data_IF_935408045274
#
_entry.id   IF_935408045274
#
_cell.length_a   1.000
_cell.length_b   1.000
_cell.length_c   1.000
_cell.angle_alpha   90.00
_cell.angle_beta   90.00
_cell.angle_gamma   90.00
#
_symmetry.space_group_name_H-M   'P 1'
#
loop_
_entity.id
_entity.type
_entity.pdbx_description
1 polymer ?
#
# COMPACT_ATOMS: atom_id res chain seq x y z
N UNK A 1 48.56 -18.68 18.33
CA UNK A 1 47.61 -19.95 19.24
C UNK A 1 46.27 -19.93 18.82
N UNK A 2 45.88 -21.22 18.52
CA UNK A 2 44.53 -21.61 17.59
C UNK A 2 43.78 -21.63 18.81
N UNK A 3 42.71 -21.63 18.65
CA UNK A 3 41.29 -22.33 18.75
C UNK A 3 40.21 -21.81 18.08
N UNK A 4 39.93 -22.69 16.78
CA UNK A 4 38.75 -23.21 16.38
C UNK A 4 38.68 -24.81 16.40
N UNK A 5 37.94 -26.03 16.49
CA UNK A 5 36.09 -25.39 16.24
C UNK A 5 35.29 -26.17 17.35
N UNK A 6 33.96 -26.00 16.89
CA UNK A 6 33.04 -27.00 17.08
C UNK A 6 31.22 -26.87 16.24
N UNK A 7 31.69 -27.75 15.24
CA UNK A 7 30.43 -27.88 14.79
C UNK A 7 29.31 -29.37 14.86
N UNK A 8 28.25 -29.24 14.31
CA UNK A 8 27.28 -30.51 14.25
C UNK A 8 26.02 -30.08 15.22
N UNK A 9 24.94 -30.58 14.79
CA UNK A 9 24.78 -31.85 13.44
C UNK A 9 23.32 -31.15 13.18
N UNK A 10 23.43 -31.35 11.54
CA UNK A 10 22.23 -31.70 11.05
C UNK A 10 20.74 -32.51 11.21
N UNK A 11 19.33 -32.07 10.92
CA UNK A 11 18.63 -32.57 10.98
C UNK A 11 17.64 -33.33 9.77
N UNK A 12 18.16 -34.32 9.42
CA UNK A 12 17.29 -34.93 8.37
C UNK A 12 15.79 -35.11 8.69
N UNK A 13 14.94 -34.99 7.53
CA UNK A 13 13.56 -34.86 7.93
C UNK A 13 13.47 -36.35 7.56
N UNK A 14 12.37 -37.34 7.70
CA UNK A 14 12.05 -38.52 7.57
C UNK A 14 10.93 -38.50 6.48
N UNK A 15 11.06 -38.87 5.11
CA UNK A 15 9.80 -38.66 4.22
C UNK A 15 8.50 -39.43 4.78
N UNK A 16 7.49 -39.48 4.72
CA UNK A 16 6.74 -40.39 5.50
C UNK A 16 6.03 -40.68 3.56
N UNK A 17 6.14 -42.09 3.25
CA UNK A 17 4.98 -42.51 2.18
C UNK A 17 3.69 -42.81 2.39
N UNK A 18 3.21 -42.50 1.41
CA UNK A 18 1.49 -42.82 1.80
C UNK A 18 0.73 -44.43 1.67
N UNK A 19 -0.18 -44.84 2.32
CA UNK A 19 -0.97 -45.77 2.26
C UNK A 19 -2.04 -45.74 1.06
N UNK A 20 -1.66 -46.43 -0.21
CA UNK A 20 -2.93 -46.92 -1.07
C UNK A 20 -3.82 -47.41 -0.09
N UNK A 21 -5.11 -47.55 -0.50
CA UNK A 21 -6.38 -48.45 -0.25
C UNK A 21 -7.11 -48.63 -1.76
N UNK A 22 -7.68 -49.61 -1.60
CA UNK A 22 -7.71 -50.52 -3.13
C UNK A 22 -8.74 -50.43 -3.60
N UNK A 23 -8.74 -50.67 -5.03
CA UNK A 23 -9.71 -51.20 -5.69
C UNK A 23 -10.77 -51.97 -5.79
N UNK A 24 -12.09 -51.61 -5.89
CA UNK A 24 -13.18 -52.50 -6.16
C UNK A 24 -14.09 -51.89 -7.14
N UNK A 25 -14.60 -52.06 -8.02
CA UNK A 25 -15.24 -53.31 -8.54
C UNK A 25 -16.41 -53.42 -9.54
N UNK A 26 -16.14 -53.50 -10.49
CA UNK A 26 -17.56 -53.78 -11.25
C UNK A 26 -19.16 -53.44 -11.17
N UNK A 27 -19.65 -53.52 -12.60
CA UNK A 27 -21.08 -53.59 -12.75
C UNK A 27 -21.87 -52.75 -12.93
N UNK A 28 -21.74 -52.72 -14.93
CA UNK A 28 -23.08 -52.18 -15.35
C UNK A 28 -24.15 -52.72 -15.60
N UNK A 29 -25.36 -52.09 -15.66
CA UNK A 29 -26.23 -52.40 -16.93
C UNK A 29 -27.74 -51.69 -16.47
N UNK A 30 -28.16 -51.45 -17.03
CA UNK A 30 -29.75 -50.83 -17.49
C UNK A 30 -30.95 -52.05 -17.22
N UNK A 31 -32.08 -50.74 -17.11
CA UNK A 31 -33.40 -51.52 -17.64
C UNK A 31 -34.04 -50.21 -16.66
N UNK A 32 -34.78 -48.94 -17.74
CA UNK A 32 -36.13 -48.49 -17.19
C UNK A 32 -36.64 -49.47 -18.19
N UNK A 33 -38.29 -49.27 -17.86
CA UNK A 33 -39.10 -48.09 -17.67
C UNK A 33 -40.63 -48.68 -16.89
N UNK A 34 -41.27 -47.60 -16.25
CA UNK A 34 -42.17 -47.48 -16.19
C UNK A 34 -43.17 -46.19 -15.57
N UNK A 35 -44.47 -46.02 -16.75
CA UNK A 35 -45.26 -44.80 -16.94
C UNK A 35 -46.12 -44.23 -16.24
N UNK A 36 -46.47 -43.37 -16.18
CA UNK A 36 -47.79 -42.48 -15.71
C UNK A 36 -47.44 -42.31 -14.13
N UNK A 37 -49.02 -41.22 -13.80
CA UNK A 37 -49.18 -40.15 -14.37
C UNK A 37 -49.45 -39.19 -14.26
N UNK A 38 -49.54 -37.69 -15.15
CA UNK A 38 -49.31 -36.45 -14.69
C UNK A 38 -49.87 -35.67 -13.48
N UNK A 39 -49.28 -34.69 -13.16
CA UNK A 39 -49.67 -34.07 -11.94
C UNK A 39 -49.49 -32.94 -11.97
N UNK A 40 -50.23 -31.85 -11.98
CA UNK A 40 -50.55 -30.96 -12.70
C UNK A 40 -49.97 -29.85 -11.15
N UNK A 41 -48.62 -29.26 -11.64
CA UNK A 41 -47.87 -28.11 -11.12
C UNK A 41 -48.72 -26.95 -10.33
N UNK A 42 -48.78 -26.03 -9.56
CA UNK A 42 -49.07 -24.88 -9.00
C UNK A 42 -47.82 -24.15 -10.14
N UNK A 43 -48.28 -23.13 -10.98
CA UNK A 43 -48.16 -22.10 -10.92
C UNK A 43 -47.07 -21.17 -9.99
N UNK A 44 -45.95 -21.63 -10.16
CA UNK A 44 -45.01 -20.59 -8.94
C UNK A 44 -44.83 -18.92 -9.82
N UNK A 45 -45.19 -18.09 -9.51
CA UNK A 45 -44.99 -16.61 -9.35
C UNK A 45 -43.62 -16.15 -9.89
N UNK A 46 -43.62 -15.85 -11.01
CA UNK A 46 -42.77 -15.07 -11.52
C UNK A 46 -41.89 -14.51 -10.43
N UNK A 47 -40.43 -15.15 -10.52
CA UNK A 47 -39.22 -14.45 -9.81
C UNK A 47 -39.06 -13.41 -10.50
N UNK A 48 -39.06 -11.80 -9.99
CA UNK A 48 -39.18 -10.96 -11.28
C UNK A 48 -37.37 -11.15 -10.91
N UNK A 49 -36.70 -11.07 -12.33
CA UNK A 49 -34.71 -11.72 -12.45
C UNK A 49 -34.07 -10.14 -12.26
N UNK A 50 -33.62 -9.60 -10.65
CA UNK A 50 -32.97 -9.11 -9.98
C UNK A 50 -31.74 -8.81 -11.13
N UNK A 51 -31.16 -7.38 -11.52
CA UNK A 51 -30.16 -7.57 -12.71
C UNK A 51 -29.10 -8.02 -11.68
N UNK A 52 -28.45 -8.92 -12.44
CA UNK A 52 -26.81 -9.33 -11.61
C UNK A 52 -26.12 -8.50 -10.84
N UNK A 53 -25.80 -8.45 -9.97
CA UNK A 53 -24.89 -7.08 -9.28
C UNK A 53 -24.03 -6.83 -10.27
N UNK A 54 -23.36 -5.49 -10.12
CA UNK A 54 -22.29 -5.23 -11.13
C UNK A 54 -20.70 -6.03 -10.48
N UNK A 55 -20.03 -6.23 -11.56
CA UNK A 55 -18.80 -6.59 -11.27
C UNK A 55 -18.09 -6.01 -10.36
N UNK A 56 -17.25 -6.63 -9.03
CA UNK A 56 -16.37 -5.87 -8.32
C UNK A 56 -15.78 -5.29 -9.11
N UNK A 57 -15.21 -3.80 -8.71
CA UNK A 57 -14.16 -3.25 -9.37
C UNK A 57 -12.83 -3.70 -9.30
N UNK A 58 -12.14 -3.55 -10.48
CA UNK A 58 -10.76 -4.01 -10.46
C UNK A 58 -10.04 -3.69 -9.35
N UNK A 59 -8.97 -4.33 -9.17
CA UNK A 59 -7.99 -3.94 -7.91
C UNK A 59 -7.37 -2.57 -8.22
N UNK A 60 -7.19 -2.21 -9.80
CA UNK A 60 -6.63 -1.01 -10.26
C UNK A 60 -7.57 0.17 -10.04
N UNK A 61 -8.76 -0.08 -9.67
CA UNK A 61 -9.92 0.93 -9.76
C UNK A 61 -10.03 1.69 -8.37
N UNK A 62 -9.65 1.00 -7.32
CA UNK A 62 -9.78 1.26 -6.20
C UNK A 62 -8.87 2.71 -5.54
N UNK A 63 -9.88 3.82 -4.97
CA UNK A 63 -8.97 4.81 -4.90
C UNK A 63 -8.86 4.81 -3.14
N UNK A 64 -9.71 4.08 -2.83
CA UNK A 64 -9.79 3.93 -1.09
C UNK A 64 -10.19 2.16 -0.66
N UNK A 65 -9.21 2.41 0.64
CA UNK A 65 -8.66 0.95 1.01
C UNK A 65 -9.84 0.98 2.01
N UNK A 66 -10.29 -0.27 2.55
CA UNK A 66 -11.28 -0.68 3.41
C UNK A 66 -11.20 -0.20 4.79
N UNK A 67 -9.79 0.40 5.32
CA UNK A 67 -9.77 0.67 6.29
C UNK A 67 -9.55 2.23 6.63
N UNK A 68 -9.75 2.72 5.12
CA UNK A 68 -10.81 4.30 4.86
C UNK A 68 -9.53 5.02 4.18
N UNK A 69 -7.88 4.29 4.18
CA UNK A 69 -7.29 4.98 4.05
C UNK A 69 -7.31 5.49 2.20
N UNK A 70 -7.26 6.79 1.60
CA UNK A 70 -7.06 7.44 0.67
C UNK A 70 -5.44 6.90 -0.52
N UNK A 71 -5.72 6.61 -1.20
CA UNK A 71 -4.84 6.35 -2.65
C UNK A 71 -4.42 7.10 -3.76
N UNK A 72 -3.96 8.18 -3.27
CA UNK A 72 -3.70 9.57 -4.52
C UNK A 72 -3.16 8.94 -5.18
N UNK A 73 -2.07 7.44 -5.80
CA UNK A 73 -1.74 7.13 -6.52
C UNK A 73 -2.38 5.46 -6.27
N UNK A 74 -3.00 4.73 -7.38
CA UNK A 74 -3.18 3.72 -7.69
C UNK A 74 -2.12 2.63 -8.13
N UNK A 75 -2.58 1.24 -8.09
CA UNK A 75 -1.29 0.11 -8.52
C UNK A 75 -0.79 0.91 -9.97
N UNK A 76 -1.74 0.87 -11.61
CA UNK A 76 -1.51 1.50 -12.20
C UNK A 76 -0.76 2.57 -12.55
N UNK A 77 -1.07 3.63 -11.89
CA UNK A 77 -0.16 4.82 -11.24
C UNK A 77 1.29 4.88 -11.39
N UNK A 78 1.78 3.72 -10.13
CA UNK A 78 2.76 3.71 -9.95
C UNK A 78 3.35 2.45 -10.70
N UNK A 79 2.66 1.72 -11.43
CA UNK A 79 3.40 0.84 -12.25
C UNK A 79 3.78 1.94 -13.80
N UNK A 80 3.58 2.75 -14.08
CA UNK A 80 3.23 4.09 -14.99
C UNK A 80 4.68 4.64 -14.73
N UNK A 81 4.66 5.35 -13.48
CA UNK A 81 5.86 5.99 -12.68
C UNK A 81 7.23 5.14 -12.97
N UNK A 82 7.17 3.68 -12.36
CA UNK A 82 7.91 2.82 -12.29
C UNK A 82 8.90 2.38 -13.57
N UNK A 83 8.02 2.40 -14.51
CA UNK A 83 8.19 1.91 -16.14
C UNK A 83 9.54 2.99 -16.87
N UNK A 84 9.36 4.60 -16.53
CA UNK A 84 10.35 5.34 -16.77
C UNK A 84 11.80 5.10 -16.33
N UNK A 85 11.80 3.95 -15.83
CA UNK A 85 13.42 3.16 -15.35
C UNK A 85 14.60 4.58 -15.04
N UNK A 86 14.07 5.21 -14.10
CA UNK A 86 15.56 6.01 -13.63
C UNK A 86 15.58 7.84 -14.66
N UNK A 87 14.61 8.04 -15.19
CA UNK A 87 14.51 9.10 -16.08
C UNK A 87 13.27 9.92 -14.73
N UNK A 88 13.95 10.55 -14.28
CA UNK A 88 13.97 11.30 -12.66
C UNK A 88 13.27 12.85 -13.42
N UNK A 89 13.57 13.14 -14.62
CA UNK A 89 12.85 14.27 -14.97
C UNK A 89 11.39 14.25 -15.49
N UNK A 90 11.14 12.54 -16.30
CA UNK A 90 10.18 12.26 -16.54
C UNK A 90 9.37 11.84 -15.75
N UNK A 91 9.37 11.09 -14.56
CA UNK A 91 8.92 10.28 -13.17
C UNK A 91 8.35 11.48 -12.60
N UNK A 92 9.12 12.71 -12.18
CA UNK A 92 9.03 14.25 -11.88
C UNK A 92 7.49 14.71 -12.41
N UNK A 93 7.57 14.80 -13.98
CA UNK A 93 6.08 15.37 -14.67
C UNK A 93 5.41 14.60 -14.59
N UNK A 94 5.17 13.36 -14.64
CA UNK A 94 4.21 12.88 -14.75
C UNK A 94 3.70 12.58 -13.17
N UNK A 95 4.13 12.52 -11.99
CA UNK A 95 3.56 12.37 -10.51
C UNK A 95 3.02 13.67 -10.22
N UNK A 96 3.85 15.01 -10.58
CA UNK A 96 3.29 16.17 -10.34
C UNK A 96 1.85 16.13 -11.14
N UNK A 97 1.60 15.85 -12.05
CA UNK A 97 0.42 15.71 -13.24
C UNK A 97 -0.72 14.67 -12.41
N UNK A 98 -0.55 13.54 -11.88
CA UNK A 98 -1.26 12.81 -11.51
C UNK A 98 -1.68 13.14 -10.06
N UNK A 99 -0.87 14.34 -8.88
CA UNK A 99 -1.38 14.22 -7.56
C UNK A 99 -1.47 15.96 -7.61
N UNK A 100 -1.74 16.58 -8.71
CA UNK A 100 -2.26 17.44 -8.88
C UNK A 100 -1.07 18.95 -7.60
N UNK A 101 0.17 18.30 -8.05
CA UNK A 101 1.39 19.12 -7.32
C UNK A 101 1.39 20.61 -7.38
N UNK A 102 1.26 21.45 -8.71
CA UNK A 102 1.25 22.02 -8.70
C UNK A 102 0.19 23.53 -8.17
N UNK A 103 -0.98 22.74 -8.00
CA UNK A 103 -1.75 23.56 -7.35
C UNK A 103 -2.07 23.20 -5.60
N UNK A 104 -1.68 21.67 -5.29
CA UNK A 104 -1.37 21.78 -4.40
C UNK A 104 -0.34 22.43 -3.63
N UNK A 105 0.71 22.47 -4.35
CA UNK A 105 2.07 23.16 -3.56
C UNK A 105 2.36 24.50 -4.85
N UNK A 106 1.55 25.91 -4.87
CA UNK A 106 2.09 26.58 -5.91
C UNK A 106 3.89 27.21 -5.67
N UNK A 107 4.39 27.02 -4.69
CA UNK A 107 5.73 27.12 -4.20
C UNK A 107 6.45 26.25 -4.82
N UNK A 108 7.49 26.69 -6.05
CA UNK A 108 8.12 25.83 -6.06
C UNK A 108 9.36 24.68 -6.04
N UNK A 109 9.97 25.67 -4.63
CA UNK A 109 10.89 25.06 -3.89
C UNK A 109 10.32 24.00 -2.98
N UNK A 110 8.62 24.24 -2.52
CA UNK A 110 7.66 23.48 -1.63
C UNK A 110 7.53 21.85 -2.42
N UNK A 111 6.96 22.42 -4.07
CA UNK A 111 6.39 21.44 -4.78
C UNK A 111 7.77 20.31 -4.90
N UNK A 112 8.69 20.96 -5.39
CA UNK A 112 9.99 19.79 -5.50
C UNK A 112 10.74 19.20 -4.34
N UNK A 113 10.51 19.59 -2.88
CA UNK A 113 11.07 19.04 -2.01
C UNK A 113 9.90 17.69 -1.65
N UNK A 114 8.36 18.01 -1.98
CA UNK A 114 7.33 17.49 -1.69
C UNK A 114 7.11 15.64 -2.97
N UNK A 115 7.49 16.31 -4.35
CA UNK A 115 7.67 15.36 -5.53
C UNK A 115 9.35 14.49 -5.13
N UNK A 116 10.54 15.18 -5.02
CA UNK A 116 11.38 14.44 -4.81
C UNK A 116 11.06 13.20 -3.03
N UNK A 117 9.98 13.56 -2.36
CA UNK A 117 9.80 12.74 -1.34
C UNK A 117 9.13 11.74 -1.85
N UNK A 118 8.03 11.77 -2.82
CA UNK A 118 7.34 10.67 -2.99
C UNK A 118 8.32 10.19 -4.08
N UNK A 119 8.87 10.13 -4.80
CA UNK A 119 9.78 9.35 -5.76
C UNK A 119 10.85 8.76 -5.28
N UNK A 120 11.21 9.42 -3.98
CA UNK A 120 12.33 8.43 -3.11
C UNK A 120 11.34 7.22 -2.58
N UNK A 121 10.30 7.41 -1.80
CA UNK A 121 9.72 6.41 -1.11
C UNK A 121 9.10 5.68 -2.34
N UNK A 122 8.78 5.33 -3.57
CA UNK A 122 8.21 4.72 -4.67
C UNK A 122 9.71 4.10 -5.36
N UNK A 123 11.08 4.85 -4.91
CA UNK A 123 12.25 4.12 -5.90
C UNK A 123 12.79 3.35 -4.54
N UNK A 124 12.33 3.23 -2.98
CA UNK A 124 12.71 2.91 -2.38
C UNK A 124 11.76 1.48 -2.30
N UNK A 125 10.36 1.72 -2.56
CA UNK A 125 9.18 0.67 -2.77
C UNK A 125 10.05 -0.11 -3.56
N UNK A 126 9.82 0.01 -4.50
CA UNK A 126 10.69 -0.78 -6.06
C UNK A 126 12.28 -1.49 -6.18
N UNK A 127 12.82 -0.91 -4.88
CA UNK A 127 14.17 -1.43 -4.46
C UNK A 127 13.80 -2.66 -3.52
N UNK A 128 13.09 -2.68 -2.95
CA UNK A 128 12.50 -3.97 -2.12
C UNK A 128 11.70 -4.82 -2.70
N UNK A 129 11.07 -4.82 -3.89
CA UNK A 129 10.92 -5.46 -5.09
C UNK A 129 8.95 -5.86 -4.21
N UNK A 130 8.45 -4.48 -4.01
CA UNK A 130 7.15 -4.44 -3.61
C UNK A 130 6.41 -4.11 -4.75
N UNK A 131 4.95 -4.56 -4.96
CA UNK A 131 4.03 -5.08 -5.56
C UNK A 131 3.37 -3.67 -5.92
N UNK A 132 3.09 -3.10 -7.00
CA UNK A 132 2.80 -1.90 -7.55
C UNK A 132 1.72 -1.23 -6.58
N UNK A 133 0.62 -2.54 -5.79
CA UNK A 133 -0.79 -1.66 -5.31
C UNK A 133 0.31 -1.78 -3.76
N UNK A 134 1.28 -2.72 -3.18
CA UNK A 134 2.32 -2.18 -2.21
C UNK A 134 3.17 -0.82 -2.40
N UNK A 135 3.48 -0.27 -3.31
CA UNK A 135 3.99 1.04 -3.69
C UNK A 135 3.18 1.91 -3.41
N UNK A 136 2.12 1.78 -4.12
CA UNK A 136 0.40 2.83 -3.71
C UNK A 136 0.23 2.98 -2.33
N UNK A 137 0.08 1.70 -1.68
CA UNK A 137 -0.13 1.98 0.03
C UNK A 137 0.58 2.31 0.52
N UNK A 138 1.71 2.49 0.43
CA UNK A 138 3.24 2.79 1.00
C UNK A 138 3.22 4.55 0.80
N UNK A 139 2.74 4.93 -0.49
CA UNK A 139 2.99 6.08 -0.84
C UNK A 139 1.77 7.11 0.07
N UNK A 140 0.48 6.15 0.18
CA UNK A 140 -0.45 7.04 0.76
C UNK A 140 -0.10 7.26 2.14
N UNK A 141 0.21 5.75 2.74
CA UNK A 141 0.82 6.47 4.07
C UNK A 141 1.69 7.10 4.17
N UNK A 142 2.52 7.49 3.42
CA UNK A 142 3.95 8.51 3.47
C UNK A 142 3.37 10.00 3.45
N UNK A 143 2.32 9.71 2.66
CA UNK A 143 1.68 11.52 1.85
C UNK A 143 0.89 11.83 2.83
N UNK A 144 -0.06 11.15 4.10
CA UNK A 144 -0.94 11.57 5.04
C UNK A 144 -0.11 11.71 6.19
N UNK A 145 1.02 11.09 6.44
CA UNK A 145 1.97 11.56 7.60
C UNK A 145 2.94 12.81 6.65
N UNK A 146 3.31 12.81 5.57
CA UNK A 146 3.71 14.30 5.30
C UNK A 146 2.73 15.50 5.57
N UNK A 147 1.66 15.28 5.25
CA UNK A 147 0.46 16.26 5.25
C UNK A 147 0.12 16.54 6.64
N UNK A 148 0.02 15.37 7.72
CA UNK A 148 0.06 16.18 8.79
C UNK A 148 1.27 16.44 9.56
N UNK A 149 2.44 16.61 9.00
CA UNK A 149 3.45 17.62 9.54
C UNK A 149 3.06 19.23 8.96
N UNK A 150 1.88 19.67 8.36
CA UNK A 150 1.53 20.76 7.74
C UNK A 150 0.85 21.45 9.03
N UNK A 151 1.27 22.64 8.98
CA UNK A 151 0.50 23.95 9.47
C UNK A 151 0.38 25.34 8.97
N UNK A 152 -1.37 25.61 8.29
CA UNK A 152 -1.52 26.24 7.37
C UNK A 152 -1.42 27.38 7.90
N UNK A 153 -2.09 27.56 9.15
CA UNK A 153 -1.83 28.29 10.37
C UNK A 153 -0.52 28.57 11.28
N UNK A 154 0.45 28.43 10.83
CA UNK A 154 1.54 29.05 11.28
C UNK A 154 1.72 30.37 10.99
N UNK A 155 1.52 31.24 11.81
CA UNK A 155 2.19 32.63 11.60
C UNK A 155 3.75 32.58 11.37
N UNK A 156 4.38 33.25 10.51
CA UNK A 156 5.34 33.74 9.75
C UNK A 156 6.59 33.79 10.62
N UNK A 157 6.07 33.51 12.04
CA UNK A 157 7.33 33.80 13.16
C UNK A 157 7.36 32.01 13.94
N UNK A 158 6.08 31.44 13.83
CA UNK A 158 5.94 30.02 14.54
C UNK A 158 7.36 29.34 14.25
N UNK A 159 7.86 28.98 15.45
CA UNK A 159 9.22 27.83 15.79
C UNK A 159 8.56 26.63 15.22
N UNK A 160 9.59 25.45 15.17
CA UNK A 160 9.06 23.99 15.18
C UNK A 160 8.51 23.32 16.04
N UNK A 161 8.92 23.98 17.46
CA UNK A 161 7.58 23.77 18.59
C UNK A 161 6.80 23.91 18.96
N UNK A 162 6.17 25.19 17.84
CA UNK A 162 4.71 25.37 18.05
C UNK A 162 3.92 25.32 17.01
N UNK A 163 4.97 23.93 16.76
CA UNK A 163 3.58 23.18 15.75
C UNK A 163 2.82 22.16 16.06
N UNK A 164 1.92 21.63 15.83
CA UNK A 164 0.44 20.76 16.05
C UNK A 164 1.05 19.31 15.57
N UNK A 165 1.83 18.85 14.93
CA UNK A 165 2.19 17.32 15.40
C UNK A 165 3.89 17.90 15.41
N UNK A 166 4.42 16.86 16.66
CA UNK A 166 5.66 16.36 16.78
C UNK A 166 5.93 14.85 16.33
N UNK A 167 7.36 14.81 16.18
CA UNK A 167 8.20 13.90 15.51
C UNK A 167 7.61 12.48 16.09
N UNK A 168 7.26 12.08 17.42
CA UNK A 168 6.91 11.05 18.18
C UNK A 168 5.18 10.86 17.54
N UNK A 169 4.16 11.71 17.48
CA UNK A 169 2.85 11.87 17.01
C UNK A 169 3.04 11.35 15.66
N UNK A 170 3.47 11.84 15.23
CA UNK A 170 3.68 11.25 13.81
C UNK A 170 4.12 10.23 13.60
N UNK A 171 5.50 9.46 14.47
CA UNK A 171 5.91 7.93 14.31
C UNK A 171 4.94 7.51 14.65
N UNK A 172 4.09 7.62 15.90
CA UNK A 172 3.09 6.49 16.08
C UNK A 172 1.86 6.68 15.44
N UNK A 173 1.48 7.07 14.78
CA UNK A 173 0.77 7.52 13.07
C UNK A 173 1.05 6.59 12.23
N UNK A 174 2.87 6.52 11.96
CA UNK A 174 3.28 6.17 10.80
C UNK A 174 2.75 4.17 11.30
N UNK A 175 3.36 3.91 12.35
CA UNK A 175 3.52 2.47 12.26
C UNK A 175 2.09 2.23 13.03
N UNK A 176 1.15 2.72 13.19
CA UNK A 176 -0.58 2.30 13.42
C UNK A 176 -0.67 2.01 12.12
N UNK A 177 -0.55 3.66 10.73
CA UNK A 177 -0.89 2.84 9.62
C UNK A 177 -0.17 1.74 9.14
N UNK A 178 0.87 1.61 9.17
CA UNK A 178 1.72 0.27 8.34
C UNK A 178 1.17 -0.69 8.99
N UNK A 179 1.41 -0.82 10.47
CA UNK A 179 0.69 -2.25 10.97
C UNK A 179 -0.86 -2.36 10.85
N UNK A 180 -1.19 -1.79 10.28
CA UNK A 180 -3.27 -1.65 10.05
C UNK A 180 -2.86 -2.42 8.57
N UNK A 181 -2.29 -2.37 7.75
CA UNK A 181 -2.17 -2.59 6.02
C UNK A 181 -0.76 -3.88 6.47
N UNK A 182 -0.11 -4.26 7.30
CA UNK A 182 0.20 -5.89 7.83
C UNK A 182 -0.38 -6.93 8.14
N UNK A 183 -1.18 -6.74 8.56
CA UNK A 183 -2.01 -7.47 9.51
C UNK A 183 -3.35 -8.26 9.03
N UNK A 184 -3.69 -9.36 8.88
CA UNK A 184 -5.10 -10.08 8.11
C UNK A 184 -6.32 -9.95 8.96
N UNK A 185 -7.15 -8.89 9.35
CA UNK A 185 -8.54 -8.90 10.36
C UNK A 185 -9.00 -7.70 9.25
N UNK A 186 -9.60 -7.86 8.17
CA UNK A 186 -10.33 -7.14 7.70
C UNK A 186 -11.68 -6.87 8.75
N UNK A 187 -12.61 -5.81 8.60
CA UNK A 187 -12.48 -4.68 7.66
C UNK A 187 -11.50 -3.67 8.13
N UNK A 188 -10.79 -3.88 9.03
CA UNK A 188 -10.21 -3.23 10.10
C UNK A 188 -8.34 -2.70 9.72
N UNK A 189 -7.92 -3.84 9.35
CA UNK A 189 -6.52 -4.00 8.82
C UNK A 189 -6.55 -5.35 7.78
N UNK A 190 -6.01 -5.57 6.64
CA UNK A 190 -5.31 -5.65 5.46
C UNK A 190 -3.71 -6.30 5.76
N UNK A 191 -3.80 -7.54 5.06
CA UNK A 191 -2.54 -8.31 4.87
C UNK A 191 -1.83 -7.92 3.22
N UNK A 192 -1.66 -6.01 3.01
CA UNK A 192 -1.14 -5.96 2.14
C UNK A 192 0.60 -6.32 2.19
N UNK A 193 1.39 -5.94 3.29
CA UNK A 193 2.69 -6.05 3.84
C UNK A 193 2.91 -8.00 4.33
N UNK A 194 3.85 -7.80 4.35
CA UNK A 194 4.35 -9.60 4.86
C UNK A 194 5.28 -8.36 6.36
N UNK A 195 5.46 -8.89 7.66
CA UNK A 195 5.81 -8.30 8.80
C UNK A 195 7.11 -8.29 8.14
N UNK A 196 8.42 -8.73 7.34
CA UNK A 196 9.45 -8.61 7.35
C UNK A 196 9.66 -7.16 6.00
N UNK A 197 8.48 -7.17 5.07
CA UNK A 197 8.79 -5.77 4.35
C UNK A 197 8.09 -4.67 5.11
N UNK A 198 6.94 -5.11 6.17
CA UNK A 198 6.93 -3.72 7.11
C UNK A 198 7.87 -3.34 8.05
N UNK A 199 8.60 -3.98 7.97
CA UNK A 199 9.98 -3.75 8.92
C UNK A 199 10.97 -2.95 8.33
N UNK A 200 11.19 -3.19 7.06
CA UNK A 200 12.23 -2.58 6.19
C UNK A 200 11.82 -1.44 5.62
N UNK A 201 10.21 -1.06 5.55
CA UNK A 201 10.20 0.19 5.24
C UNK A 201 9.73 1.10 6.74
N UNK A 202 9.56 0.59 7.87
CA UNK A 202 9.72 1.45 9.18
C UNK A 202 11.62 1.88 9.38
N UNK A 203 12.12 1.05 9.59
CA UNK A 203 14.14 1.34 9.12
C UNK A 203 14.36 1.88 8.23
N UNK A 204 13.89 2.18 6.86
CA UNK A 204 13.67 2.90 5.47
C UNK A 204 13.22 4.73 6.09
N UNK A 205 12.12 4.55 6.96
CA UNK A 205 10.95 5.89 7.10
C UNK A 205 11.94 6.38 8.43
N UNK A 206 12.62 5.78 9.56
CA UNK A 206 13.39 6.02 10.63
C UNK A 206 14.36 6.80 9.90
N UNK A 207 15.42 6.73 9.18
CA UNK A 207 16.77 6.59 8.32
C UNK A 207 16.90 7.54 7.35
N UNK A 208 15.38 8.29 6.97
CA UNK A 208 14.99 9.37 6.33
C UNK A 208 13.91 10.23 6.14
N UNK A 209 12.39 10.07 6.67
CA UNK A 209 11.83 11.01 7.03
C UNK A 209 11.95 11.63 8.63
N UNK A 210 11.93 10.40 9.21
CA UNK A 210 12.00 10.70 11.45
C UNK A 210 13.17 11.34 11.21
N UNK A 211 14.43 11.16 10.74
CA UNK A 211 15.77 11.13 10.66
C UNK A 211 15.74 12.82 10.26
N UNK A 212 15.17 13.37 9.59
CA UNK A 212 14.82 14.92 9.05
C UNK A 212 13.62 15.61 8.50
N UNK A 213 13.19 15.02 10.08
CA UNK A 213 11.44 15.81 10.69
C UNK A 213 11.29 16.72 10.38
N UNK A 214 12.29 17.49 11.67
CA UNK A 214 11.93 19.37 11.46
C UNK A 214 12.40 20.06 9.83
N UNK A 215 13.54 19.35 9.09
CA UNK A 215 13.71 19.77 7.51
C UNK A 215 12.66 19.72 6.87
N UNK A 216 11.72 18.59 6.94
CA UNK A 216 10.23 18.18 6.30
C UNK A 216 9.51 19.51 6.51
N UNK A 217 9.12 19.54 7.89
CA UNK A 217 8.14 20.56 8.50
C UNK A 217 8.24 21.85 8.01
N UNK A 218 9.52 22.28 8.19
CA UNK A 218 10.10 23.52 7.68
C UNK A 218 10.00 23.74 6.33
N UNK A 219 10.13 23.22 5.53
CA UNK A 219 10.12 23.17 3.98
C UNK A 219 8.28 23.04 3.74
N UNK A 220 7.63 22.71 4.01
CA UNK A 220 6.28 22.08 4.05
C UNK A 220 5.93 23.50 4.76
N UNK A 221 6.17 23.81 6.06
CA UNK A 221 5.58 25.07 6.36
C UNK A 221 6.05 26.74 6.67
N UNK A 222 7.32 26.78 5.89
CA UNK A 222 7.76 28.15 5.47
C UNK A 222 7.48 28.29 3.85
N UNK A 223 6.75 29.65 3.91
CA UNK A 223 6.69 30.53 2.86
C UNK A 223 8.52 30.48 2.60
N UNK A 224 9.01 30.11 1.67
CA UNK A 224 10.43 30.70 1.22
C UNK A 224 10.30 32.22 0.46
N UNK A 225 10.02 32.96 1.65
CA UNK A 225 10.10 34.03 0.79
C UNK A 225 11.49 34.08 0.43
N UNK A 226 12.19 33.97 -0.75
CA UNK A 226 13.36 34.62 -1.05
C UNK A 226 13.37 36.01 -1.45
N UNK A 227 13.82 36.92 -0.48
CA UNK A 227 13.77 38.29 -0.33
C UNK A 227 14.93 38.72 -1.36
N UNK A 228 14.12 39.09 -2.69
CA UNK A 228 15.36 39.35 -3.51
C UNK A 228 16.15 40.89 -2.50
N UNK A 229 17.56 40.10 -1.73
CA UNK A 229 18.36 41.70 -1.61
C UNK A 229 18.35 42.55 -2.76
N UNK A 230 17.32 43.51 -2.48
CA UNK A 230 17.64 44.54 -3.30
C UNK A 230 18.72 45.56 -3.40
N UNK A 231 19.60 45.54 -3.54
CA UNK A 231 21.26 45.86 -3.59
C UNK A 231 20.86 47.75 -3.29
#
# INVERSE_FOLDING_TARGET
QASTPAARPGRHWPSRVRPRLPCAGGGAAAMAPKKAPAEERPETPAVEDEPPPPPPPTEDEVTELETGLQLPLRGVDVGEIWALDGDFTAQTKVLEAMLGLAEKHPVAPRRQAVCEFYLYNLSQAKALCLSTRQGAVFHAIMDQILNSMRCDDASARAQPKDLPCGPEQCFQAFQQLLLQHSVASPPDRLDIFKVSEARMLADFAMSTLFKHFLLYQFCLSCPQEVRPMVP
#
